data_IF_384494385795
#
_entry.id   IF_384494385795
#
_cell.length_a   1.000
_cell.length_b   1.000
_cell.length_c   1.000
_cell.angle_alpha   90.00
_cell.angle_beta   90.00
_cell.angle_gamma   90.00
#
_symmetry.space_group_name_H-M   'P 1'
#
loop_
_entity.id
_entity.type
_entity.pdbx_description
1 polymer ?
#
# COMPACT_ATOMS: atom_id res chain seq x y z
N UNK A 1 -32.11 -52.69 -0.68
CA UNK A 1 -33.31 -51.82 -0.91
C UNK A 1 -33.07 -50.16 -1.32
N UNK A 2 -33.50 -50.36 -2.69
CA UNK A 2 -33.64 -48.86 -3.52
C UNK A 2 -34.31 -47.89 -2.81
N UNK A 3 -33.93 -46.50 -2.81
CA UNK A 3 -34.99 -45.47 -2.51
C UNK A 3 -34.48 -44.56 -3.45
N UNK A 4 -35.30 -43.98 -4.48
CA UNK A 4 -35.00 -43.29 -5.02
C UNK A 4 -35.76 -41.55 -4.78
N UNK A 5 -35.55 -40.62 -4.43
CA UNK A 5 -36.90 -39.44 -4.20
C UNK A 5 -35.87 -38.56 -4.81
N UNK A 6 -36.77 -37.79 -5.97
CA UNK A 6 -36.72 -36.83 -6.67
C UNK A 6 -36.77 -35.66 -5.81
N UNK A 7 -36.04 -34.75 -7.01
CA UNK A 7 -36.04 -33.21 -6.79
C UNK A 7 -37.19 -32.64 -7.69
N UNK A 8 -37.66 -31.63 -6.97
CA UNK A 8 -38.60 -30.78 -8.20
C UNK A 8 -38.24 -29.46 -8.84
N UNK A 9 -38.26 -29.26 -9.72
CA UNK A 9 -38.21 -28.01 -10.53
C UNK A 9 -38.66 -26.70 -10.12
N UNK A 10 -37.80 -25.40 -9.81
CA UNK A 10 -38.45 -24.33 -9.18
C UNK A 10 -38.12 -23.24 -10.57
N UNK A 11 -39.28 -23.11 -11.07
CA UNK A 11 -39.18 -21.96 -12.44
C UNK A 11 -38.86 -20.41 -11.87
N UNK A 12 -38.13 -19.78 -12.98
CA UNK A 12 -38.10 -18.47 -12.65
C UNK A 12 -38.52 -17.75 -13.40
N UNK A 13 -39.71 -16.42 -12.98
CA UNK A 13 -40.01 -15.58 -13.87
C UNK A 13 -39.45 -14.96 -14.62
N UNK A 14 -39.39 -14.75 -15.77
CA UNK A 14 -38.83 -13.50 -16.60
C UNK A 14 -39.67 -11.93 -16.23
N UNK A 15 -38.71 -11.12 -15.69
CA UNK A 15 -39.33 -9.76 -15.50
C UNK A 15 -38.81 -8.69 -16.70
N UNK A 16 -39.39 -8.06 -16.83
CA UNK A 16 -39.16 -7.26 -18.43
C UNK A 16 -38.71 -6.11 -18.03
N UNK A 17 -37.84 -5.96 -19.15
CA UNK A 17 -37.67 -3.98 -19.06
C UNK A 17 -38.67 -3.10 -19.20
N UNK A 18 -38.28 -2.02 -18.03
CA UNK A 18 -39.45 -0.29 -18.62
C UNK A 18 -37.68 0.38 -18.94
N UNK A 19 -38.16 0.71 -20.61
CA UNK A 19 -37.39 1.81 -21.18
C UNK A 19 -38.29 2.98 -20.69
N UNK A 20 -38.05 4.20 -20.33
CA UNK A 20 -38.00 5.64 -20.21
C UNK A 20 -37.06 6.45 -20.72
N UNK A 21 -37.85 6.75 -22.21
CA UNK A 21 -36.77 7.92 -22.88
C UNK A 21 -37.51 9.35 -22.12
N UNK A 22 -36.89 10.46 -21.80
CA UNK A 22 -36.94 11.45 -21.57
C UNK A 22 -36.07 12.16 -22.44
N UNK A 23 -36.79 13.30 -23.28
CA UNK A 23 -36.27 13.90 -24.14
C UNK A 23 -36.44 15.80 -23.08
N UNK A 24 -35.57 16.65 -23.35
CA UNK A 24 -36.16 17.95 -23.29
C UNK A 24 -34.56 18.79 -23.03
N UNK A 25 -34.50 19.69 -23.52
CA UNK A 25 -34.29 20.99 -23.08
C UNK A 25 -32.98 21.63 -23.55
N UNK A 26 -33.01 22.26 -24.56
CA UNK A 26 -31.72 23.33 -25.01
C UNK A 26 -31.81 24.56 -24.26
N UNK A 27 -30.95 25.02 -23.76
CA UNK A 27 -30.32 26.88 -23.54
C UNK A 27 -29.10 26.80 -24.37
N UNK A 28 -29.46 27.81 -25.23
CA UNK A 28 -28.15 28.84 -26.03
C UNK A 28 -27.97 29.72 -24.47
N UNK A 29 -26.62 29.39 -24.40
CA UNK A 29 -25.81 30.57 -23.62
C UNK A 29 -25.01 31.28 -25.15
N UNK A 30 -25.05 32.29 -24.55
CA UNK A 30 -24.37 33.92 -25.43
C UNK A 30 -22.66 33.70 -24.97
N UNK A 31 -21.74 33.08 -26.32
CA UNK A 31 -20.42 33.89 -26.15
C UNK A 31 -20.13 35.18 -26.06
N UNK A 32 -19.51 35.43 -24.78
CA UNK A 32 -19.16 36.75 -24.74
C UNK A 32 -17.68 37.17 -25.09
N UNK A 33 -17.27 37.63 -26.01
CA UNK A 33 -16.24 37.89 -26.83
C UNK A 33 -15.37 38.84 -26.17
N UNK A 34 -14.09 38.35 -25.44
CA UNK A 34 -13.46 39.45 -24.65
C UNK A 34 -12.08 39.54 -25.52
N UNK A 35 -12.23 40.85 -26.00
CA UNK A 35 -10.73 41.44 -27.14
C UNK A 35 -9.50 41.82 -26.22
N UNK A 36 -8.51 41.13 -26.47
CA UNK A 36 -7.25 41.29 -25.92
C UNK A 36 -6.90 42.40 -25.73
N UNK A 37 -6.26 43.11 -24.46
CA UNK A 37 -5.41 44.56 -24.15
C UNK A 37 -4.10 44.42 -25.09
N UNK A 38 -4.39 45.60 -25.37
CA UNK A 38 -2.93 46.62 -26.46
C UNK A 38 -1.91 46.57 -25.19
N UNK A 39 -0.69 46.19 -25.73
CA UNK A 39 0.73 46.09 -25.27
C UNK A 39 1.08 47.79 -25.10
N UNK A 40 1.34 47.70 -23.80
CA UNK A 40 2.13 49.17 -22.70
C UNK A 40 3.62 49.03 -23.20
N UNK A 41 3.78 50.25 -23.27
CA UNK A 41 5.51 50.64 -24.11
C UNK A 41 6.09 50.48 -23.07
N UNK A 42 7.12 49.78 -23.02
CA UNK A 42 8.27 49.01 -21.57
C UNK A 42 9.44 50.45 -21.55
N UNK A 43 9.45 51.43 -20.82
CA UNK A 43 10.28 52.68 -21.25
C UNK A 43 11.77 51.64 -20.25
N UNK A 44 12.82 51.46 -21.01
CA UNK A 44 13.83 51.28 -20.60
C UNK A 44 14.42 52.10 -19.56
N UNK A 45 14.68 52.06 -18.15
CA UNK A 45 15.20 52.68 -17.17
C UNK A 45 16.72 51.84 -17.33
N UNK A 46 18.15 53.07 -16.99
CA UNK A 46 18.94 51.97 -17.12
C UNK A 46 19.26 51.59 -15.92
N UNK A 47 20.38 50.31 -15.70
CA UNK A 47 20.90 49.36 -14.97
C UNK A 47 21.53 49.82 -13.77
N UNK A 48 22.05 50.28 -12.48
CA UNK A 48 22.87 50.32 -11.29
C UNK A 48 23.74 48.97 -11.64
N UNK A 49 25.50 49.18 -10.86
CA UNK A 49 25.91 48.53 -11.15
C UNK A 49 25.85 46.88 -10.06
N UNK A 50 26.29 45.85 -10.56
CA UNK A 50 25.80 44.76 -9.83
C UNK A 50 26.82 44.57 -8.76
N UNK A 51 26.51 44.79 -7.65
CA UNK A 51 27.55 43.89 -6.51
C UNK A 51 28.06 42.85 -6.22
N UNK A 52 28.85 42.39 -6.56
CA UNK A 52 30.36 41.59 -6.47
C UNK A 52 29.43 40.31 -5.22
N UNK A 53 29.37 39.03 -6.14
CA UNK A 53 28.92 37.82 -5.43
C UNK A 53 29.54 37.21 -4.42
N UNK A 54 29.51 37.71 -3.26
CA UNK A 54 29.60 36.84 -2.09
C UNK A 54 29.82 35.47 -2.11
N UNK A 55 30.61 34.44 -2.19
CA UNK A 55 30.53 33.01 -2.36
C UNK A 55 29.72 32.66 -1.15
N UNK A 56 28.50 32.28 -1.05
CA UNK A 56 27.76 31.42 -0.29
C UNK A 56 28.63 30.23 0.26
N UNK A 57 28.73 29.72 1.53
CA UNK A 57 29.50 28.92 1.95
C UNK A 57 28.66 27.48 1.70
N UNK A 58 29.10 26.34 0.82
CA UNK A 58 28.26 25.76 0.69
C UNK A 58 27.94 24.52 2.01
N UNK A 59 26.59 24.41 2.62
CA UNK A 59 26.18 23.95 3.60
C UNK A 59 26.40 22.53 3.38
N UNK A 60 27.20 22.06 4.29
CA UNK A 60 27.93 20.48 3.97
C UNK A 60 27.04 20.00 4.57
N UNK A 61 25.88 18.96 3.39
CA UNK A 61 24.69 18.22 4.59
C UNK A 61 25.64 17.15 5.52
N UNK A 62 24.43 17.89 6.58
CA UNK A 62 24.62 16.56 8.13
C UNK A 62 24.62 15.14 7.16
N UNK A 63 25.09 14.30 7.48
CA UNK A 63 24.46 13.06 7.39
C UNK A 63 23.04 12.33 7.69
N UNK A 64 22.64 12.20 7.06
CA UNK A 64 21.54 11.63 7.54
C UNK A 64 21.73 10.68 8.58
N UNK A 65 21.16 10.73 9.63
CA UNK A 65 21.28 9.40 11.18
C UNK A 65 21.04 7.93 9.89
N UNK A 66 22.40 7.01 10.01
CA UNK A 66 21.70 5.88 9.36
C UNK A 66 20.94 5.00 9.59
N UNK A 67 20.26 4.52 9.59
CA UNK A 67 19.01 3.92 10.07
C UNK A 67 19.98 2.24 10.46
N UNK A 68 19.73 2.24 11.65
CA UNK A 68 20.33 1.11 12.43
C UNK A 68 19.59 -0.03 12.22
N UNK A 69 20.23 -1.33 11.82
CA UNK A 69 19.93 -2.46 11.55
C UNK A 69 18.53 -3.13 12.69
N UNK A 70 17.42 -3.52 11.80
CA UNK A 70 16.43 -3.83 13.05
C UNK A 70 17.04 -4.70 13.99
N UNK A 71 17.21 -4.58 15.31
CA UNK A 71 17.77 -5.26 16.21
C UNK A 71 16.60 -6.56 16.11
N UNK A 72 17.63 -7.84 16.29
CA UNK A 72 16.65 -9.09 16.77
C UNK A 72 15.96 -8.74 18.31
N UNK A 73 14.69 -9.11 18.17
CA UNK A 73 13.64 -8.89 19.45
C UNK A 73 13.31 -7.52 19.37
N UNK A 74 13.21 -6.96 17.93
CA UNK A 74 12.63 -5.16 18.03
C UNK A 74 11.16 -4.93 18.50
N UNK A 75 10.45 -6.15 18.40
CA UNK A 75 9.19 -6.57 18.40
C UNK A 75 8.42 -6.32 19.68
N UNK A 76 9.56 -7.67 20.55
CA UNK A 76 9.67 -6.77 22.16
C UNK A 76 9.77 -5.38 22.92
N UNK A 77 10.33 -4.34 22.48
CA UNK A 77 10.22 -2.97 23.01
C UNK A 77 9.16 -2.44 22.96
N UNK A 78 8.98 -1.49 23.40
CA UNK A 78 7.77 -0.54 23.42
C UNK A 78 7.96 -0.05 22.26
N UNK A 79 6.21 0.30 21.72
CA UNK A 79 6.24 1.28 20.17
C UNK A 79 6.72 2.81 20.47
N UNK A 80 7.45 2.77 19.39
CA UNK A 80 7.30 4.44 18.82
C UNK A 80 6.92 5.34 18.15
N UNK A 81 6.56 6.63 18.01
CA UNK A 81 5.83 7.68 17.59
C UNK A 81 6.97 7.75 15.96
N UNK A 82 8.26 7.25 15.48
CA UNK A 82 9.02 7.48 14.92
C UNK A 82 8.47 7.37 13.31
N UNK A 83 8.56 7.77 12.51
CA UNK A 83 7.50 7.86 10.80
C UNK A 83 9.30 6.76 10.39
N UNK A 84 8.78 5.97 9.76
CA UNK A 84 8.97 4.93 9.10
C UNK A 84 10.02 5.36 7.63
N UNK A 85 11.09 4.80 7.21
CA UNK A 85 11.97 5.35 6.68
C UNK A 85 11.67 3.99 5.14
N UNK A 86 11.09 4.40 4.18
CA UNK A 86 11.40 3.68 2.79
C UNK A 86 12.38 3.47 2.28
N UNK A 87 13.88 4.14 2.66
CA UNK A 87 14.62 4.21 1.68
C UNK A 87 15.46 3.64 3.00
N UNK A 88 15.62 3.23 3.75
CA UNK A 88 16.67 2.43 5.21
C UNK A 88 16.94 1.35 4.30
N UNK A 89 18.06 0.84 4.94
CA UNK A 89 18.82 -0.54 4.20
C UNK A 89 17.57 -1.93 5.34
N UNK A 90 17.18 -1.48 6.56
CA UNK A 90 16.32 -2.39 7.06
C UNK A 90 15.04 -2.57 6.27
N UNK A 91 14.07 -1.63 5.76
CA UNK A 91 13.55 -1.15 4.83
C UNK A 91 14.02 -2.54 3.61
N UNK A 92 14.73 -1.85 2.95
CA UNK A 92 15.14 -2.80 1.72
C UNK A 92 15.68 -4.34 1.91
N UNK A 93 15.89 -4.59 2.96
CA UNK A 93 16.19 -6.02 3.33
C UNK A 93 14.98 -6.88 3.38
N UNK A 94 13.94 -5.95 4.13
CA UNK A 94 12.90 -6.41 4.52
C UNK A 94 11.86 -7.08 3.21
N UNK A 95 11.91 -5.81 2.71
CA UNK A 95 11.36 -6.36 0.91
C UNK A 95 11.93 -7.32 -0.18
N UNK A 96 13.54 -7.74 0.13
CA UNK A 96 14.17 -8.22 -0.35
C UNK A 96 14.07 -10.14 -0.04
N UNK A 97 13.33 -10.20 1.76
CA UNK A 97 13.04 -11.21 1.94
C UNK A 97 11.80 -11.52 1.55
N UNK A 98 10.84 -10.79 1.87
CA UNK A 98 9.40 -10.69 0.83
C UNK A 98 9.59 -11.02 0.00
N UNK A 99 10.28 -10.66 -1.00
CA UNK A 99 10.50 -11.07 -2.73
C UNK A 99 10.77 -12.78 -2.44
N UNK A 100 11.99 -13.18 -1.71
CA UNK A 100 12.37 -14.15 -1.44
C UNK A 100 11.24 -15.04 -1.38
N UNK A 101 9.98 -14.77 -0.16
CA UNK A 101 9.35 -15.96 0.38
C UNK A 101 8.04 -16.09 -0.66
N UNK A 102 7.80 -14.94 -1.66
CA UNK A 102 6.87 -14.92 -2.90
C UNK A 102 7.59 -15.48 -3.63
N UNK A 103 8.73 -15.64 -4.43
CA UNK A 103 9.05 -16.67 -5.33
C UNK A 103 9.40 -17.47 -4.87
N UNK A 104 9.61 -17.71 -3.36
CA UNK A 104 10.11 -19.40 -3.04
C UNK A 104 8.50 -20.37 -2.81
N UNK A 105 7.65 -19.65 -2.72
CA UNK A 105 6.40 -20.03 -2.37
C UNK A 105 6.70 -20.37 -1.08
N UNK A 106 7.09 -19.64 0.26
CA UNK A 106 7.55 -20.28 1.52
C UNK A 106 7.78 -18.47 1.95
N UNK A 107 6.18 -18.83 2.90
CA UNK A 107 6.38 -17.51 4.25
C UNK A 107 7.18 -17.08 4.96
N UNK A 108 7.88 -18.24 5.38
CA UNK A 108 8.73 -18.44 6.27
C UNK A 108 10.24 -17.27 6.24
N UNK A 109 10.34 -17.35 4.66
CA UNK A 109 11.31 -16.11 4.54
C UNK A 109 10.86 -14.29 4.48
N UNK A 110 9.79 -14.21 4.47
CA UNK A 110 9.01 -12.72 5.14
C UNK A 110 8.95 -12.67 6.14
N UNK A 111 9.61 -13.23 7.35
CA UNK A 111 9.34 -13.50 9.22
C UNK A 111 9.78 -11.82 9.17
N UNK A 112 10.86 -11.53 8.82
CA UNK A 112 11.47 -10.12 8.96
C UNK A 112 10.64 -9.06 8.84
N UNK A 113 10.10 -9.17 7.34
CA UNK A 113 9.40 -7.87 6.81
C UNK A 113 7.72 -8.17 7.66
N UNK A 114 7.25 -9.34 8.17
CA UNK A 114 6.38 -9.55 8.23
C UNK A 114 6.16 -8.97 9.83
N UNK A 115 4.79 -8.47 10.08
CA UNK A 115 4.51 -7.77 11.93
C UNK A 115 4.62 -8.73 12.62
N UNK A 116 5.87 -8.37 13.29
CA UNK A 116 6.40 -9.85 14.71
C UNK A 116 5.17 -10.01 16.00
N UNK A 117 5.01 -10.65 15.96
CA UNK A 117 4.16 -11.54 17.14
C UNK A 117 3.82 -10.64 18.29
N UNK A 118 5.61 -10.81 19.16
CA UNK A 118 5.90 -9.23 20.17
C UNK A 118 5.13 -8.30 20.07
N UNK A 119 5.38 -7.42 18.94
CA UNK A 119 4.61 -6.12 18.50
C UNK A 119 2.96 -6.07 18.21
N UNK A 120 2.72 -7.29 17.81
CA UNK A 120 1.40 -7.45 17.62
C UNK A 120 0.41 -7.46 18.71
N UNK A 121 1.47 -8.55 19.58
CA UNK A 121 0.64 -8.67 21.10
C UNK A 121 0.41 -7.15 22.38
N UNK A 122 1.51 -6.48 21.60
CA UNK A 122 1.27 -5.60 22.85
C UNK A 122 0.43 -4.32 21.92
N UNK A 123 0.20 -4.55 20.72
CA UNK A 123 -0.54 -3.45 19.96
C UNK A 123 -1.90 -4.06 20.23
N UNK A 124 -2.57 -5.06 20.16
CA UNK A 124 -4.03 -5.14 19.81
C UNK A 124 -4.38 -5.55 21.49
N UNK A 125 -5.69 -4.88 21.75
CA UNK A 125 -6.94 -5.20 22.86
C UNK A 125 -7.72 -5.85 22.77
N UNK A 126 -7.45 -7.11 22.37
CA UNK A 126 -8.16 -8.43 22.45
C UNK A 126 -7.79 -9.79 23.64
N UNK A 127 -8.51 -10.14 23.40
CA UNK A 127 -8.48 -11.32 24.77
C UNK A 127 -7.04 -12.16 24.57
N UNK A 128 -7.03 -13.04 22.92
CA UNK A 128 -6.06 -13.94 22.77
C UNK A 128 -4.93 -13.27 21.85
N UNK A 129 -3.75 -12.41 21.60
CA UNK A 129 -3.44 -11.77 20.57
C UNK A 129 -2.22 -12.30 20.03
N UNK A 130 -1.61 -13.25 20.79
CA UNK A 130 -0.77 -14.57 20.23
C UNK A 130 -2.17 -15.46 19.07
N UNK A 131 -2.83 -15.89 19.88
CA UNK A 131 -3.49 -16.77 18.69
C UNK A 131 -3.83 -16.11 17.68
N UNK A 132 -4.58 -14.69 17.96
CA UNK A 132 -4.93 -14.10 16.68
C UNK A 132 -3.70 -14.32 15.45
N UNK A 133 -2.47 -13.42 16.13
CA UNK A 133 -1.62 -13.64 15.17
C UNK A 133 -1.41 -14.63 14.40
N UNK A 134 -1.34 -15.80 15.08
CA UNK A 134 -0.61 -17.28 14.85
C UNK A 134 -1.97 -17.52 13.55
N UNK A 135 -3.40 -17.86 14.41
CA UNK A 135 -4.21 -18.58 13.38
C UNK A 135 -4.99 -17.75 12.32
N UNK A 136 -4.68 -16.57 12.32
CA UNK A 136 -5.29 -15.18 11.68
C UNK A 136 -4.70 -14.65 10.86
N UNK A 137 -3.72 -14.02 11.51
CA UNK A 137 -2.54 -12.85 10.66
C UNK A 137 -1.51 -13.63 9.52
N UNK A 138 -0.96 -14.36 10.47
CA UNK A 138 0.41 -15.31 9.73
C UNK A 138 -0.39 -16.58 8.87
N UNK A 139 -1.35 -17.21 9.14
CA UNK A 139 -2.24 -17.70 8.57
C UNK A 139 -2.56 -16.90 7.10
N UNK A 140 -3.02 -16.19 6.95
CA UNK A 140 -3.69 -15.72 6.31
C UNK A 140 -2.54 -15.07 5.00
N UNK A 141 -1.67 -14.50 5.58
CA UNK A 141 -0.36 -13.56 4.92
C UNK A 141 0.35 -15.04 4.18
N UNK A 142 0.27 -16.23 4.85
CA UNK A 142 1.14 -17.19 4.03
C UNK A 142 0.15 -18.09 2.17
N UNK A 143 -1.14 -17.83 3.16
CA UNK A 143 -2.31 -17.90 1.88
C UNK A 143 -1.70 -17.18 0.52
N UNK A 144 -1.55 -15.67 1.16
CA UNK A 144 -1.27 -14.70 0.71
C UNK A 144 -0.09 -14.57 -0.22
N UNK A 145 0.84 -14.62 0.69
CA UNK A 145 2.03 -15.49 -0.42
C UNK A 145 2.06 -16.31 -1.35
N UNK A 146 1.28 -17.47 -1.48
CA UNK A 146 0.70 -18.49 -2.05
C UNK A 146 0.31 -18.01 -3.31
N UNK A 147 -1.07 -17.19 -3.26
CA UNK A 147 -1.68 -16.45 -4.03
C UNK A 147 -0.53 -15.56 -5.26
N UNK A 148 0.08 -14.65 -4.57
CA UNK A 148 1.63 -13.70 -5.50
C UNK A 148 1.85 -14.75 -5.98
N UNK A 149 2.86 -15.64 -5.61
CA UNK A 149 3.47 -16.77 -6.00
C UNK A 149 2.92 -17.74 -7.69
N UNK A 150 1.43 -17.42 -7.51
CA UNK A 150 0.81 -17.86 -8.50
C UNK A 150 0.74 -16.54 -9.72
N UNK A 151 1.03 -15.49 -9.01
CA UNK A 151 1.13 -14.34 -10.52
C UNK A 151 2.28 -14.37 -11.27
N UNK A 152 3.38 -15.23 -10.59
CA UNK A 152 4.83 -14.87 -11.06
C UNK A 152 4.62 -16.00 -12.65
N UNK A 153 6.00 -15.22 -13.31
CA UNK A 153 6.27 -16.34 -14.64
C UNK A 153 7.73 -16.82 -14.00
N UNK A 154 8.52 -17.89 -14.33
CA UNK A 154 9.79 -17.90 -13.82
C UNK A 154 10.54 -17.27 -14.48
N UNK A 155 11.84 -16.59 -13.64
CA UNK A 155 12.63 -15.57 -13.67
C UNK A 155 12.42 -14.07 -13.68
N UNK A 156 11.12 -14.34 -12.86
CA UNK A 156 10.70 -13.34 -12.42
C UNK A 156 11.29 -12.54 -11.09
N UNK A 157 11.85 -11.14 -11.41
CA UNK A 157 12.70 -10.06 -10.54
C UNK A 157 12.30 -8.59 -9.99
N UNK A 158 12.24 -9.29 -8.44
CA UNK A 158 11.84 -7.80 -7.88
C UNK A 158 12.85 -6.48 -8.43
N UNK A 159 11.72 -5.36 -8.82
CA UNK A 159 12.65 -4.09 -9.41
C UNK A 159 12.41 -3.13 -7.84
N UNK A 160 11.73 -3.02 -7.35
CA UNK A 160 11.20 -1.96 -6.48
C UNK A 160 9.80 -2.21 -5.92
N UNK A 161 9.56 -1.76 -4.18
CA UNK A 161 8.70 -1.78 -3.91
C UNK A 161 8.36 0.11 -3.55
N UNK A 162 7.13 0.66 -3.98
CA UNK A 162 6.58 1.51 -4.00
C UNK A 162 5.51 1.77 -2.93
N UNK A 163 5.98 2.67 -1.91
CA UNK A 163 4.78 3.05 -0.52
C UNK A 163 4.56 4.66 -0.71
N UNK A 164 3.80 4.81 -0.88
CA UNK A 164 2.49 6.26 -0.88
C UNK A 164 2.80 6.31 0.59
N UNK A 165 4.31 7.06 1.17
CA UNK A 165 4.90 7.06 2.58
C UNK A 165 4.02 8.58 3.08
N UNK A 166 3.90 9.17 1.97
CA UNK A 166 2.93 10.46 2.45
C UNK A 166 1.85 10.72 2.38
N UNK A 167 0.66 9.36 2.25
CA UNK A 167 -0.56 9.02 2.70
C UNK A 167 -0.68 8.05 3.69
N UNK A 168 0.68 8.21 4.84
CA UNK A 168 0.80 7.42 5.56
C UNK A 168 -0.38 7.90 6.80
N UNK A 169 -1.26 7.42 7.33
CA UNK A 169 -2.04 8.09 8.66
C UNK A 169 -1.23 7.78 10.13
N UNK A 170 -1.45 8.50 11.08
CA UNK A 170 -1.35 7.97 12.48
C UNK A 170 -2.59 7.32 12.76
N UNK A 171 -2.86 5.76 13.26
CA UNK A 171 -3.78 5.03 13.66
C UNK A 171 -3.86 5.56 15.54
N UNK A 172 -4.99 6.10 15.74
CA UNK A 172 -4.38 6.42 17.18
C UNK A 172 -5.12 5.20 18.47
N UNK A 173 -4.20 5.02 19.43
CA UNK A 173 -5.28 3.78 20.50
C UNK A 173 -6.45 4.17 21.03
N UNK A 174 -7.51 2.55 20.86
CA UNK A 174 -8.39 2.93 20.68
C UNK A 174 -9.30 2.57 19.79
N UNK A 175 -8.38 2.76 18.29
CA UNK A 175 -9.17 2.73 16.74
C UNK A 175 -8.57 0.73 16.56
N UNK A 176 -9.80 0.40 15.95
CA UNK A 176 -9.40 -0.79 15.47
C UNK A 176 -8.73 -2.20 16.76
N UNK A 177 -9.68 -1.59 17.72
CA UNK A 177 -8.82 -2.46 19.01
C UNK A 177 -7.37 -2.64 19.15
N UNK A 178 -6.71 -1.14 19.06
CA UNK A 178 -5.31 -1.33 19.14
C UNK A 178 -5.49 -0.15 20.76
N UNK A 179 -4.67 -0.89 21.85
CA UNK A 179 -4.33 0.23 22.68
C UNK A 179 -2.97 1.05 22.69
N UNK A 180 -2.80 0.59 21.41
CA UNK A 180 -1.05 1.85 20.97
C UNK A 180 -1.40 2.32 19.69
N UNK A 181 -0.67 3.13 19.26
CA UNK A 181 -1.11 3.91 18.06
C UNK A 181 0.25 3.58 17.03
N UNK A 182 -0.17 3.69 15.89
CA UNK A 182 1.18 3.36 15.22
C UNK A 182 0.32 3.92 13.45
N UNK A 183 1.58 4.29 12.40
CA UNK A 183 1.37 4.67 11.42
C UNK A 183 1.07 3.30 10.46
N UNK A 184 0.46 4.00 9.91
CA UNK A 184 -0.54 2.90 8.94
C UNK A 184 -0.38 3.41 7.47
N UNK A 185 -0.30 2.34 6.41
CA UNK A 185 -0.12 2.97 5.15
C UNK A 185 -0.72 2.24 4.32
N UNK A 186 -1.75 2.00 3.28
CA UNK A 186 -2.28 1.30 2.15
C UNK A 186 -1.80 1.18 0.86
N UNK A 187 -1.94 0.03 0.36
CA UNK A 187 -1.95 0.57 -1.20
C UNK A 187 -0.52 0.37 -1.81
N UNK A 188 0.75 -0.04 -0.58
CA UNK A 188 2.25 -0.32 -1.58
C UNK A 188 1.83 -1.17 -2.30
N UNK A 189 3.08 -0.59 -3.59
CA UNK A 189 3.19 -1.70 -5.13
C UNK A 189 4.48 -2.58 -5.19
N UNK A 190 4.44 -4.06 -5.00
CA UNK A 190 5.54 -4.69 -5.23
C UNK A 190 5.62 -4.74 -6.62
N UNK A 191 6.70 -3.83 -7.15
CA UNK A 191 6.77 -3.97 -8.66
C UNK A 191 8.17 -4.69 -9.19
N UNK A 192 7.78 -5.88 -10.23
CA UNK A 192 8.68 -6.50 -10.51
C UNK A 192 8.77 -6.94 -12.11
N UNK A 193 10.07 -7.60 -13.21
CA UNK A 193 9.62 -8.28 -14.10
C UNK A 193 9.64 -9.59 -14.03
N UNK A 194 8.93 -9.68 -15.08
CA UNK A 194 8.97 -11.17 -16.13
C UNK A 194 9.12 -10.93 -18.02
N UNK A 195 9.46 -11.80 -18.19
CA UNK A 195 9.43 -11.85 -20.06
C UNK A 195 9.71 -10.20 -20.34
N UNK A 196 11.05 -9.29 -19.73
CA UNK A 196 11.07 -8.09 -20.07
C UNK A 196 10.31 -6.90 -19.77
N UNK A 197 8.56 -7.44 -19.06
CA UNK A 197 7.95 -6.34 -18.61
C UNK A 197 7.80 -6.15 -17.40
N UNK A 198 7.69 -4.98 -16.95
CA UNK A 198 7.12 -4.40 -15.70
C UNK A 198 5.34 -5.16 -15.35
N UNK A 199 5.68 -5.72 -14.14
CA UNK A 199 4.10 -5.82 -13.23
C UNK A 199 4.43 -5.34 -12.02
N UNK A 200 3.30 -5.55 -11.37
CA UNK A 200 3.46 -5.50 -9.91
C UNK A 200 1.74 -6.23 -9.48
N UNK A 201 2.28 -5.84 -7.94
CA UNK A 201 0.54 -6.02 -7.16
C UNK A 201 0.83 -5.90 -5.91
N UNK A 202 -0.67 -5.23 -5.34
CA UNK A 202 -0.31 -4.55 -4.05
C UNK A 202 -0.16 -5.26 -2.27
N UNK A 203 0.36 -4.66 -1.86
CA UNK A 203 0.48 -4.69 -0.37
C UNK A 203 -0.52 -3.89 -0.09
N UNK A 204 -1.99 -4.59 0.66
CA UNK A 204 -2.74 -3.43 1.15
C UNK A 204 -2.61 -2.83 2.25
N UNK A 205 -2.12 -3.75 3.02
CA UNK A 205 -1.31 -2.77 4.68
C UNK A 205 0.09 -3.10 4.62
N UNK A 206 0.51 -1.63 5.34
CA UNK A 206 2.06 -1.91 5.88
C UNK A 206 1.48 -1.21 7.07
N UNK A 207 1.97 -1.50 8.42
CA UNK A 207 2.59 -0.41 9.55
C UNK A 207 3.49 -0.34 10.24
N UNK A 208 3.27 0.22 10.93
CA UNK A 208 5.15 0.53 11.85
C UNK A 208 5.18 0.09 13.32
N UNK A 209 6.29 -0.45 13.62
CA UNK A 209 6.52 -0.61 14.86
C UNK A 209 8.19 0.14 15.21
N UNK A 210 7.97 1.34 15.90
CA UNK A 210 9.51 1.73 16.38
C UNK A 210 10.49 1.92 15.31
N UNK A 211 9.68 3.18 14.43
CA UNK A 211 10.06 3.78 13.01
C UNK A 211 10.37 2.42 11.57
N UNK A 212 10.08 1.22 11.54
CA UNK A 212 10.31 0.32 10.32
C UNK A 212 9.01 -0.06 10.10
N UNK A 213 8.88 -0.63 8.98
CA UNK A 213 7.81 -0.45 7.68
C UNK A 213 7.61 -2.11 8.24
N UNK A 214 6.05 -3.07 8.54
CA UNK A 214 5.92 -4.16 8.32
C UNK A 214 4.49 -4.59 7.69
N UNK A 215 5.24 -5.24 6.86
CA UNK A 215 3.40 -5.97 6.08
C UNK A 215 2.75 -6.59 6.85
N UNK A 216 1.46 -6.55 6.90
CA UNK A 216 0.16 -7.45 7.27
C UNK A 216 -0.50 -8.09 6.65
N UNK A 217 -0.61 -7.63 5.44
CA UNK A 217 -1.32 -8.80 4.36
C UNK A 217 -1.29 -8.30 3.02
N UNK A 218 -1.62 -8.83 2.17
CA UNK A 218 -1.48 -8.52 0.64
C UNK A 218 -2.68 -7.83 -0.01
N UNK A 219 -3.68 -8.85 0.50
CA UNK A 219 -5.18 -8.63 0.32
C UNK A 219 -5.82 -7.37 1.95
N UNK A 220 -7.39 -7.86 1.23
CA UNK A 220 -8.28 -7.70 2.17
C UNK A 220 -8.11 -8.63 3.14
N UNK A 221 -8.96 -8.26 4.42
CA UNK A 221 -8.57 -8.55 5.61
C UNK A 221 -9.97 -9.66 5.85
N UNK A 222 -11.16 -8.88 5.58
CA UNK A 222 -12.21 -9.79 4.90
C UNK A 222 -12.47 -10.77 4.56
N UNK A 223 -12.00 -11.87 4.09
CA UNK A 223 -12.75 -12.50 3.45
C UNK A 223 -13.76 -13.59 3.35
N UNK A 224 -14.66 -13.59 2.56
CA UNK A 224 -15.77 -14.58 2.40
C UNK A 224 -15.11 -15.81 2.22
N UNK A 225 -14.08 -16.36 2.05
CA UNK A 225 -13.40 -17.48 1.72
C UNK A 225 -11.85 -17.55 2.71
N UNK A 226 -11.83 -19.07 3.10
CA UNK A 226 -10.45 -18.92 3.39
C UNK A 226 -9.59 -19.27 1.73
N UNK A 227 -8.91 -18.16 1.89
CA UNK A 227 -8.48 -18.10 0.81
C UNK A 227 -6.95 -17.03 0.76
N UNK A 228 -6.08 -17.39 -0.06
CA UNK A 228 -5.13 -16.04 -0.71
C UNK A 228 -5.68 -15.37 -1.49
N UNK A 229 -5.18 -13.74 -0.99
CA UNK A 229 -5.95 -12.85 -1.87
C UNK A 229 -4.42 -11.54 -2.15
N UNK A 230 -4.20 -11.21 -3.15
CA UNK A 230 -3.16 -10.05 -3.33
C UNK A 230 -4.06 -9.14 -3.91
N UNK A 231 -3.86 -7.93 -3.60
CA UNK A 231 -4.49 -6.68 -3.99
C UNK A 231 -4.09 -6.24 -5.49
N UNK A 232 -4.89 -6.02 -6.45
CA UNK A 232 -4.99 -5.12 -7.05
C UNK A 232 -3.56 -5.72 -8.68
N UNK A 233 -3.43 -7.41 -8.72
CA UNK A 233 -2.40 -7.28 -9.82
C UNK A 233 -2.66 -6.51 -11.05
N UNK A 234 -1.47 -5.99 -11.77
CA UNK A 234 -1.45 -4.94 -12.98
C UNK A 234 -0.43 -5.24 -13.60
N UNK A 235 -0.40 -4.68 -15.11
CA UNK A 235 0.62 -5.03 -16.04
C UNK A 235 1.12 -3.43 -15.76
N UNK A 236 2.39 -3.71 -15.59
CA UNK A 236 3.14 -2.40 -15.40
C UNK A 236 3.63 -1.65 -13.94
N UNK A 237 3.46 -0.69 -13.34
CA UNK A 237 3.66 -0.48 -11.77
C UNK A 237 2.77 -0.68 -10.73
N UNK A 238 1.25 -0.06 -11.59
CA UNK A 238 0.27 -0.20 -11.18
C UNK A 238 0.26 1.31 -10.47
N UNK A 239 -0.92 1.29 -9.95
CA UNK A 239 -1.06 2.88 -8.96
C UNK A 239 -0.96 2.36 -7.18
N UNK A 240 -0.37 3.28 -6.75
CA UNK A 240 -0.15 3.30 -5.27
C UNK A 240 -1.20 4.01 -4.51
N UNK A 241 -1.81 3.46 -3.24
CA UNK A 241 -2.98 3.78 -2.39
C UNK A 241 -4.08 2.91 -3.03
N UNK A 242 -5.81 3.85 -3.01
CA UNK A 242 -5.73 4.69 -2.21
C UNK A 242 -4.91 4.10 -0.16
N UNK A 243 -5.00 4.79 0.36
CA UNK A 243 -4.97 4.64 2.11
C UNK A 243 -6.03 3.92 2.07
N UNK A 244 -5.40 2.51 2.88
CA UNK A 244 -6.56 1.24 3.90
C UNK A 244 -6.76 2.18 4.99
N UNK A 245 -8.01 2.01 5.10
CA UNK A 245 -8.01 2.76 6.94
C UNK A 245 -8.12 1.38 7.80
N UNK A 246 -8.39 1.29 9.01
CA UNK A 246 -9.14 0.50 9.76
C UNK A 246 -10.50 0.51 9.81
#
# INVERSE_FOLDING_TARGET
MRWCRRAPLAAFPLLAAVLLAGCGGGSSGRSVQSSPPTPARVVRTASPAQPTASATPKATASPSPAALPVAPGAGALPQTSAVPSTSSVAFRDAMADLWRAVTADNARFALPAFFPEAAYSQLKAIAYPEADWQYRLWYDFTLDVRAAHGLLAPGARLVRVIVPAGEADWVYPGACYNSIGYWHVGGARVVYTEHGQERSFGIASLISWRGVWYVVHFGEVLRPVVTGVVDQPAAGPGVPGPPGGC
#
